data_IF_695352671717
#
_entry.id   IF_695352671717
#
_cell.length_a   1.000
_cell.length_b   1.000
_cell.length_c   1.000
_cell.angle_alpha   90.00
_cell.angle_beta   90.00
_cell.angle_gamma   90.00
#
_symmetry.space_group_name_H-M   'P 1'
#
loop_
_entity.id
_entity.type
_entity.pdbx_description
1 polymer ?
#
# COMPACT_ATOMS: atom_id res chain seq x y z
N UNK A 1 -1.64 -13.35 -1.26
CA UNK A 1 -1.22 -14.44 -2.71
C UNK A 1 -0.95 -15.57 -2.27
N UNK A 2 0.44 -16.08 -1.54
CA UNK A 2 1.01 -17.09 -0.96
C UNK A 2 0.10 -18.34 -0.46
N UNK A 3 -1.09 -17.45 0.91
CA UNK A 3 -1.39 -18.01 1.64
C UNK A 3 -2.83 -18.58 0.17
N UNK A 4 -3.13 -18.16 -0.12
CA UNK A 4 -4.72 -18.15 -0.93
C UNK A 4 -4.27 -19.15 -2.19
N UNK A 5 -3.07 -19.32 -2.54
CA UNK A 5 -2.14 -20.43 -3.41
C UNK A 5 -1.95 -21.58 -3.44
N UNK A 6 -2.09 -21.88 -1.62
CA UNK A 6 -1.05 -22.22 -0.36
C UNK A 6 0.20 -22.92 -1.32
N UNK A 7 1.20 -21.73 -1.23
CA UNK A 7 3.05 -22.09 -2.20
C UNK A 7 3.70 -21.05 -1.13
N UNK A 8 5.16 -20.98 -1.11
CA UNK A 8 5.78 -20.96 -0.72
C UNK A 8 5.98 -19.28 -1.61
N UNK A 9 7.10 -18.92 -1.14
CA UNK A 9 7.48 -16.99 -1.68
C UNK A 9 9.10 -17.21 -1.41
N UNK A 10 9.39 -17.34 -2.85
CA UNK A 10 11.07 -16.99 -3.02
C UNK A 10 11.18 -16.14 -3.37
N UNK A 11 12.36 -15.74 -2.41
CA UNK A 11 13.18 -14.29 -1.83
C UNK A 11 14.57 -14.35 -1.82
N UNK A 12 15.22 -13.37 -2.24
CA UNK A 12 16.97 -13.53 -2.00
C UNK A 12 17.32 -13.29 -0.91
N UNK A 13 18.71 -14.21 -0.66
CA UNK A 13 19.27 -14.24 0.65
C UNK A 13 18.88 -12.56 1.90
N UNK A 14 19.45 -11.86 0.80
CA UNK A 14 19.14 -10.47 1.49
C UNK A 14 17.98 -10.05 2.19
N UNK A 15 17.27 -10.23 1.27
CA UNK A 15 15.76 -10.32 1.98
C UNK A 15 14.79 -11.17 2.59
N UNK A 16 15.31 -12.59 2.35
CA UNK A 16 15.35 -13.66 3.48
C UNK A 16 15.36 -13.46 4.94
N UNK A 17 16.59 -12.97 5.18
CA UNK A 17 17.08 -12.35 6.84
C UNK A 17 16.44 -11.15 7.02
N UNK A 18 16.15 -10.27 6.36
CA UNK A 18 14.88 -9.03 7.13
C UNK A 18 13.97 -9.40 6.98
N UNK A 19 13.04 -10.82 6.82
CA UNK A 19 11.71 -11.17 6.83
C UNK A 19 11.63 -12.09 7.77
N UNK A 20 12.85 -12.91 8.52
CA UNK A 20 13.28 -13.30 9.42
C UNK A 20 12.97 -12.53 10.75
N UNK A 21 13.18 -11.39 10.68
CA UNK A 21 13.32 -10.00 11.70
C UNK A 21 12.27 -9.45 12.08
N UNK A 22 11.08 -10.28 11.36
CA UNK A 22 9.97 -9.68 11.65
C UNK A 22 9.11 -10.61 13.01
N UNK A 23 9.96 -11.69 13.19
CA UNK A 23 9.26 -12.65 13.74
C UNK A 23 7.77 -13.14 14.01
N UNK A 24 7.28 -13.30 12.46
CA UNK A 24 6.40 -13.55 12.04
C UNK A 24 6.48 -15.52 11.67
N UNK A 25 5.23 -16.26 12.29
CA UNK A 25 5.90 -18.03 11.95
C UNK A 25 5.15 -18.04 11.04
N UNK A 26 3.89 -17.48 10.68
CA UNK A 26 3.34 -18.33 9.01
C UNK A 26 4.19 -17.56 8.28
N UNK A 27 4.76 -16.47 7.92
CA UNK A 27 5.66 -16.12 6.86
C UNK A 27 6.98 -16.88 7.14
N UNK A 28 7.86 -16.62 8.03
CA UNK A 28 8.42 -17.66 7.95
C UNK A 28 8.50 -19.02 7.17
N UNK A 29 7.55 -20.08 7.51
CA UNK A 29 7.06 -21.46 7.47
C UNK A 29 7.29 -21.42 6.02
N UNK A 30 6.68 -20.42 5.03
CA UNK A 30 6.56 -19.96 3.68
C UNK A 30 7.57 -19.34 2.78
N UNK A 31 8.67 -19.18 3.32
CA UNK A 31 9.71 -18.09 2.95
C UNK A 31 10.53 -19.58 2.07
N UNK A 32 11.22 -19.20 1.15
CA UNK A 32 11.87 -20.41 0.26
C UNK A 32 13.22 -19.52 -0.32
N UNK A 33 14.48 -19.98 -0.42
CA UNK A 33 15.56 -19.20 -1.26
C UNK A 33 15.78 -20.01 -2.70
N UNK A 34 14.74 -21.16 -2.80
CA UNK A 34 14.54 -21.88 -4.70
C UNK A 34 13.66 -21.48 -4.88
N UNK A 35 13.89 -21.01 -6.11
CA UNK A 35 13.26 -21.03 -7.37
C UNK A 35 12.43 -21.58 -8.09
N UNK A 36 12.51 -22.70 -7.86
CA UNK A 36 11.81 -23.67 -8.62
C UNK A 36 10.52 -24.85 -7.58
N UNK A 37 10.49 -23.63 -6.13
CA UNK A 37 9.46 -24.48 -4.83
C UNK A 37 8.46 -23.78 -4.85
N UNK A 38 8.16 -22.84 -5.85
CA UNK A 38 7.06 -22.02 -6.40
C UNK A 38 7.15 -20.96 -7.63
N UNK A 39 5.80 -20.66 -7.80
CA UNK A 39 5.96 -19.70 -8.80
C UNK A 39 5.75 -18.31 -8.57
N UNK A 40 5.66 -17.54 -7.33
CA UNK A 40 5.51 -16.57 -6.40
C UNK A 40 7.07 -16.03 -6.02
N UNK A 41 7.22 -14.87 -6.70
CA UNK A 41 8.61 -14.65 -6.58
C UNK A 41 8.70 -13.07 -6.23
N UNK A 42 9.71 -12.38 -4.96
CA UNK A 42 9.44 -11.30 -4.83
C UNK A 42 11.33 -10.67 -4.94
N UNK A 43 11.08 -9.87 -5.86
CA UNK A 43 11.59 -9.00 -6.60
C UNK A 43 12.64 -7.67 -5.88
N UNK A 44 13.35 -7.09 -5.90
CA UNK A 44 13.51 -5.68 -5.85
C UNK A 44 12.69 -4.95 -6.86
N UNK A 45 12.12 -3.53 -6.42
CA UNK A 45 11.40 -2.74 -7.42
C UNK A 45 11.74 -2.39 -8.19
N UNK A 46 12.98 -2.04 -8.23
CA UNK A 46 14.09 -1.73 -10.09
C UNK A 46 13.90 -2.66 -11.09
N UNK A 47 13.40 -3.45 -10.33
CA UNK A 47 13.65 -5.03 -11.54
C UNK A 47 11.76 -4.84 -11.90
N UNK A 48 10.70 -4.48 -11.48
CA UNK A 48 9.60 -4.10 -11.75
C UNK A 48 9.58 -3.86 -13.12
N UNK A 49 10.42 -3.87 -14.18
CA UNK A 49 9.89 -3.19 -15.61
C UNK A 49 10.35 -4.96 -16.63
N UNK A 50 9.62 -4.06 -18.20
CA UNK A 50 9.71 -5.55 -18.87
C UNK A 50 11.41 -5.78 -19.25
N UNK A 51 12.02 -5.27 -19.38
CA UNK A 51 13.73 -5.78 -19.33
C UNK A 51 13.99 -6.44 -18.37
N UNK A 52 14.02 -6.02 -16.67
CA UNK A 52 14.12 -6.65 -15.62
C UNK A 52 13.21 -7.67 -15.43
N UNK A 53 12.37 -7.98 -15.98
CA UNK A 53 11.17 -9.37 -16.01
C UNK A 53 11.30 -9.96 -16.84
N UNK A 54 11.78 -9.89 -18.09
CA UNK A 54 12.32 -10.56 -19.29
C UNK A 54 13.67 -11.38 -18.95
N UNK A 55 14.84 -10.50 -17.87
CA UNK A 55 15.75 -11.24 -17.89
C UNK A 55 15.72 -12.05 -16.33
N UNK A 56 14.98 -11.84 -15.99
CA UNK A 56 14.75 -12.82 -14.57
C UNK A 56 13.68 -14.07 -14.98
N UNK A 57 13.16 -14.37 -16.20
CA UNK A 57 12.16 -15.16 -16.51
C UNK A 57 13.27 -16.01 -17.39
N UNK A 58 13.95 -15.62 -18.04
CA UNK A 58 15.10 -16.12 -19.07
C UNK A 58 15.83 -17.01 -17.64
N UNK A 59 16.05 -16.75 -16.96
CA UNK A 59 16.98 -17.36 -15.82
C UNK A 59 16.23 -18.37 -14.98
N UNK A 60 14.49 -18.69 -15.11
CA UNK A 60 13.80 -19.76 -14.79
C UNK A 60 14.03 -21.00 -15.26
N UNK A 61 13.16 -21.85 -14.68
CA UNK A 61 13.03 -23.24 -15.70
C UNK A 61 11.92 -23.09 -17.06
N UNK A 62 12.30 -23.35 -17.79
CA UNK A 62 11.55 -23.26 -19.17
C UNK A 62 9.52 -23.60 -18.47
N UNK A 63 9.49 -23.51 -17.84
CA UNK A 63 7.98 -23.72 -17.54
C UNK A 63 6.97 -22.61 -17.48
N UNK A 64 7.23 -21.49 -17.37
CA UNK A 64 6.86 -19.85 -17.22
C UNK A 64 6.71 -19.27 -19.10
N UNK A 65 5.35 -19.55 -19.23
CA UNK A 65 5.27 -18.79 -20.44
C UNK A 65 5.04 -17.21 -20.64
N UNK A 66 4.21 -16.56 -19.21
CA UNK A 66 3.55 -15.24 -18.67
C UNK A 66 4.28 -14.97 -17.17
N UNK A 67 4.31 -13.63 -16.98
CA UNK A 67 4.42 -12.97 -15.79
C UNK A 67 3.79 -12.03 -15.66
N UNK A 68 3.30 -12.46 -13.94
CA UNK A 68 2.07 -11.57 -13.45
C UNK A 68 3.00 -10.47 -12.70
N UNK A 69 3.92 -9.22 -12.76
CA UNK A 69 3.92 -8.89 -11.37
C UNK A 69 3.13 -7.70 -11.08
N UNK A 70 3.68 -7.29 -9.69
CA UNK A 70 2.63 -6.68 -8.77
C UNK A 70 3.84 -5.18 -8.27
N UNK A 71 3.42 -4.31 -8.54
CA UNK A 71 3.97 -3.34 -7.95
C UNK A 71 3.56 -2.53 -6.93
N UNK A 72 3.29 -2.76 -5.62
CA UNK A 72 2.37 -2.30 -4.99
C UNK A 72 3.67 -0.74 -4.47
N UNK A 73 2.57 0.21 -4.70
CA UNK A 73 3.16 2.34 -4.28
C UNK A 73 2.15 2.20 -3.59
N UNK A 74 2.77 3.56 -3.36
CA UNK A 74 1.58 4.65 -2.44
C UNK A 74 0.76 5.61 -2.70
N UNK A 75 0.80 6.36 -3.04
CA UNK A 75 0.17 7.20 -3.66
C UNK A 75 0.63 7.58 -4.90
N UNK A 76 -0.30 6.57 -6.03
CA UNK A 76 -0.24 6.62 -7.49
C UNK A 76 -1.88 6.92 -7.61
N UNK A 77 -2.70 8.61 -6.69
CA UNK A 77 -3.68 9.18 -7.38
C UNK A 77 -3.16 9.71 -9.19
N UNK A 78 -3.54 9.18 -9.62
CA UNK A 78 -4.38 9.57 -11.10
C UNK A 78 -5.94 10.32 -10.69
N UNK A 79 -5.47 11.37 -11.04
CA UNK A 79 -6.75 12.35 -10.88
C UNK A 79 -8.15 11.39 -11.72
N UNK A 80 -7.36 10.25 -12.61
CA UNK A 80 -8.57 9.67 -13.47
C UNK A 80 -9.33 8.05 -12.84
N UNK A 81 -8.31 7.77 -11.71
CA UNK A 81 -8.61 6.23 -11.41
C UNK A 81 -9.51 6.42 -10.01
N UNK A 82 -10.84 6.12 -10.15
CA UNK A 82 -12.03 6.56 -9.24
C UNK A 82 -12.51 5.53 -8.39
N UNK A 83 -11.51 4.06 -9.29
CA UNK A 83 -11.95 2.67 -8.43
C UNK A 83 -10.79 1.62 -9.11
N UNK A 84 -10.56 1.04 -7.54
CA UNK A 84 -9.22 -0.14 -7.92
C UNK A 84 -10.10 -0.83 -9.38
N UNK A 85 -11.59 -1.09 -9.68
CA UNK A 85 -11.71 -2.21 -10.83
C UNK A 85 -10.91 -1.15 -12.58
N UNK A 86 -10.58 -0.13 -12.14
CA UNK A 86 -9.80 0.77 -13.40
C UNK A 86 -8.50 0.51 -13.80
N UNK A 87 -8.03 -0.43 -12.85
CA UNK A 87 -6.05 -0.86 -12.89
C UNK A 87 -6.30 -1.42 -13.36
N UNK A 88 -5.19 -1.25 -14.95
CA UNK A 88 -4.60 -1.63 -16.12
C UNK A 88 -3.44 -1.48 -16.07
N UNK A 89 -3.09 -3.32 -16.44
CA UNK A 89 -1.74 -3.32 -16.24
C UNK A 89 -0.73 -2.76 -17.35
N UNK A 90 0.12 -2.22 -17.26
CA UNK A 90 1.24 -2.16 -18.25
C UNK A 90 2.11 -3.30 -18.77
N UNK A 91 2.72 -3.07 -19.69
CA UNK A 91 3.73 -4.39 -20.45
C UNK A 91 3.42 -5.05 -22.04
N UNK A 92 3.56 -5.91 -22.03
CA UNK A 92 3.05 -6.38 -23.43
C UNK A 92 2.07 -8.04 -23.02
N UNK A 93 2.17 -8.76 -23.81
CA UNK A 93 1.40 -9.87 -24.13
C UNK A 93 1.72 -10.98 -22.74
N UNK A 94 2.98 -10.96 -22.79
CA UNK A 94 3.73 -12.15 -21.84
C UNK A 94 4.10 -11.66 -20.65
N UNK A 95 3.83 -10.37 -20.75
CA UNK A 95 4.57 -9.78 -19.13
C UNK A 95 3.63 -8.33 -18.87
N UNK A 96 2.99 -8.86 -17.83
CA UNK A 96 1.87 -7.62 -17.30
C UNK A 96 2.26 -7.11 -15.94
N UNK A 97 2.34 -5.31 -15.75
CA UNK A 97 2.76 -4.94 -14.55
C UNK A 97 1.51 -4.27 -14.15
N UNK A 98 1.23 -4.54 -12.73
CA UNK A 98 -0.21 -3.92 -12.30
C UNK A 98 0.85 -2.86 -10.93
N UNK A 99 0.38 -1.59 -11.02
CA UNK A 99 0.88 -0.89 -9.90
C UNK A 99 -0.65 -0.71 -9.16
N UNK A 100 -0.06 -1.48 -7.66
CA UNK A 100 -1.38 -1.42 -6.70
C UNK A 100 -1.40 -0.10 -5.99
N UNK A 101 -2.18 0.55 -6.28
CA UNK A 101 -1.98 1.46 -4.59
C UNK A 101 -2.12 1.29 -3.30
N UNK A 102 -1.03 0.76 -3.10
CA UNK A 102 -1.16 -0.20 -1.18
C UNK A 102 -0.49 1.15 -0.33
N UNK A 103 -1.06 1.92 0.25
CA UNK A 103 -0.52 2.59 1.40
C UNK A 103 -0.48 2.42 3.01
N UNK A 104 1.00 2.48 3.49
CA UNK A 104 0.95 2.28 4.82
C UNK A 104 0.80 3.56 5.70
N UNK A 105 0.22 4.56 4.30
CA UNK A 105 0.17 6.06 5.60
C UNK A 105 -1.20 6.75 5.06
N UNK A 106 -1.69 7.09 6.23
CA UNK A 106 -3.28 7.77 6.16
C UNK A 106 -3.33 8.58 5.17
N UNK A 107 -4.40 8.41 4.43
CA UNK A 107 -4.92 9.02 3.56
C UNK A 107 -5.69 10.50 4.37
N UNK A 108 -5.56 11.93 3.43
CA UNK A 108 -6.23 12.81 3.81
C UNK A 108 -7.30 12.89 5.18
N UNK A 109 -8.45 11.97 4.75
CA UNK A 109 -9.91 11.79 5.20
C UNK A 109 -9.47 11.18 6.42
N UNK A 110 -8.62 9.69 6.78
CA UNK A 110 -8.30 9.20 7.65
C UNK A 110 -7.49 9.77 9.01
N UNK A 111 -6.53 10.85 8.35
CA UNK A 111 -5.82 11.91 8.90
C UNK A 111 -6.59 12.97 9.50
N UNK A 112 -7.63 13.59 8.58
CA UNK A 112 -8.26 14.92 9.37
C UNK A 112 -9.46 14.12 10.35
N UNK A 113 -9.92 12.62 9.76
CA UNK A 113 -10.86 12.33 10.85
C UNK A 113 -10.17 12.19 12.61
N UNK A 114 -8.99 11.48 12.55
CA UNK A 114 -8.27 11.10 13.18
C UNK A 114 -7.74 12.44 14.37
N UNK A 115 -7.34 13.42 13.77
CA UNK A 115 -7.20 14.92 14.40
C UNK A 115 -8.54 15.73 14.98
N UNK A 116 -9.72 15.58 14.10
CA UNK A 116 -10.59 15.79 14.34
C UNK A 116 -11.13 15.15 15.73
N UNK A 117 -11.12 14.06 15.80
CA UNK A 117 -11.44 12.77 16.76
C UNK A 117 -10.63 13.01 18.47
N UNK A 118 -8.92 13.08 18.20
CA UNK A 118 -8.17 13.30 19.60
C UNK A 118 -8.39 14.95 20.11
N UNK A 119 -8.46 15.66 19.06
CA UNK A 119 -8.43 17.25 19.35
C UNK A 119 -6.98 18.09 20.30
N UNK A 120 -5.73 17.34 19.73
CA UNK A 120 -4.73 18.13 20.05
C UNK A 120 -4.72 19.30 20.18
N UNK A 121 -4.28 20.23 21.59
CA UNK A 121 -3.70 21.15 21.80
C UNK A 121 -2.54 22.17 20.65
N UNK A 122 -2.08 21.19 19.96
CA UNK A 122 -0.79 21.28 19.41
C UNK A 122 -0.57 20.18 18.17
N UNK A 123 -0.26 20.63 17.28
CA UNK A 123 0.61 19.92 16.25
C UNK A 123 1.68 20.09 15.48
N UNK A 124 2.51 19.26 15.27
CA UNK A 124 4.12 19.31 14.81
C UNK A 124 4.37 18.19 13.88
N UNK A 125 4.28 18.92 12.56
CA UNK A 125 4.46 18.29 11.54
C UNK A 125 5.81 17.69 11.00
N UNK A 126 6.13 16.59 11.01
CA UNK A 126 7.27 15.77 10.53
C UNK A 126 7.24 15.34 9.61
N UNK A 127 6.52 15.14 8.76
CA UNK A 127 6.77 15.02 7.00
C UNK A 127 6.36 16.81 6.71
N UNK A 128 7.12 16.72 5.01
CA UNK A 128 6.94 17.97 4.61
C UNK A 128 7.13 19.11 5.12
N UNK A 129 7.78 19.00 5.98
CA UNK A 129 7.98 20.88 6.66
C UNK A 129 9.55 21.17 6.63
N UNK A 130 9.80 20.96 4.93
CA UNK A 130 10.85 22.11 4.94
C UNK A 130 11.48 23.10 4.00
N UNK A 131 9.63 23.06 3.65
CA UNK A 131 9.61 24.18 2.90
C UNK A 131 8.84 25.03 4.07
N UNK A 132 9.11 26.56 3.96
CA UNK A 132 7.89 27.31 4.98
C UNK A 132 6.86 27.29 4.13
N UNK A 133 6.64 27.25 2.88
CA UNK A 133 5.13 27.43 2.11
C UNK A 133 4.54 26.27 2.57
N UNK A 134 5.23 25.03 2.56
CA UNK A 134 4.82 23.98 2.96
C UNK A 134 4.22 23.72 4.53
N UNK A 135 4.61 24.35 5.06
CA UNK A 135 4.80 24.32 6.90
C UNK A 135 3.12 25.39 7.09
N UNK A 136 3.28 26.40 5.98
CA UNK A 136 1.64 27.09 6.06
C UNK A 136 0.51 26.78 5.91
N UNK A 137 1.05 26.30 4.57
CA UNK A 137 -0.28 24.96 4.15
C UNK A 137 -0.74 24.03 4.96
N UNK A 138 0.06 23.71 5.79
CA UNK A 138 -0.45 22.43 6.76
C UNK A 138 -0.93 23.02 7.58
N UNK A 139 -0.61 23.91 8.50
CA UNK A 139 -0.85 24.73 9.31
C UNK A 139 -2.74 25.08 8.90
N UNK A 140 -2.31 26.00 8.10
CA UNK A 140 -3.81 26.75 7.37
C UNK A 140 -4.99 25.22 7.29
N UNK A 141 -4.45 24.21 7.13
CA UNK A 141 -5.14 22.79 7.20
C UNK A 141 -5.54 22.58 8.27
N UNK A 142 -4.94 22.21 9.26
CA UNK A 142 -4.88 21.52 10.70
C UNK A 142 -6.25 22.79 10.98
N UNK A 143 -5.79 24.09 11.46
CA UNK A 143 -6.80 24.95 11.69
C UNK A 143 -8.56 24.47 11.21
N UNK A 144 -8.40 24.83 9.87
CA UNK A 144 -9.47 24.08 9.13
C UNK A 144 -10.32 23.29 9.81
N UNK A 145 -9.30 21.96 10.01
CA UNK A 145 -9.82 20.97 10.78
C UNK A 145 -10.87 21.01 11.79
N UNK A 146 -10.15 21.83 12.57
CA UNK A 146 -10.19 22.65 14.05
C UNK A 146 -11.30 23.05 14.30
N UNK A 147 -11.79 23.83 12.94
CA UNK A 147 -12.84 24.82 12.90
C UNK A 147 -14.13 24.22 12.30
N UNK A 148 -13.88 23.75 11.34
CA UNK A 148 -15.25 22.83 10.79
C UNK A 148 -16.39 22.31 11.80
N UNK A 149 -15.22 21.12 12.74
CA UNK A 149 -16.24 20.45 13.66
C UNK A 149 -16.59 21.30 14.50
N UNK A 150 -16.35 22.63 14.94
CA UNK A 150 -17.25 23.31 15.78
C UNK A 150 -18.42 23.49 15.31
N UNK A 151 -18.81 23.55 13.83
CA UNK A 151 -20.00 23.73 13.22
C UNK A 151 -20.87 22.96 13.51
N UNK A 152 -20.64 21.51 13.30
CA UNK A 152 -21.26 20.64 13.24
C UNK A 152 -22.01 19.70 14.16
N UNK A 153 -21.90 20.40 15.56
CA UNK A 153 -21.64 19.90 16.48
C UNK A 153 -22.79 19.91 17.27
N UNK A 154 -24.16 20.06 16.52
CA UNK A 154 -25.67 19.34 16.93
C UNK A 154 -25.28 18.18 17.27
N UNK A 155 -25.55 17.63 18.44
CA UNK A 155 -25.39 16.05 18.52
C UNK A 155 -27.03 15.76 17.45
N UNK A 156 -26.72 14.69 16.75
CA UNK A 156 -27.53 13.85 16.05
C UNK A 156 -26.86 12.25 16.89
N UNK A 157 -27.25 12.47 17.91
CA UNK A 157 -27.82 11.23 18.45
C UNK A 157 -28.68 10.39 18.53
N UNK A 158 -29.18 9.51 17.18
CA UNK A 158 -30.18 8.65 17.12
C UNK A 158 -30.74 7.90 18.46
N UNK A 159 -31.78 8.30 19.16
CA UNK A 159 -32.37 7.76 20.62
C UNK A 159 -32.25 6.21 19.66
N UNK A 160 -31.84 5.26 21.11
CA UNK A 160 -31.92 4.07 20.72
C UNK A 160 -33.31 3.61 20.25
N UNK A 161 -34.32 3.68 20.72
CA UNK A 161 -35.83 3.82 20.21
C UNK A 161 -35.72 3.53 18.82
N UNK A 162 -35.01 3.77 17.95
CA UNK A 162 -35.38 3.88 16.56
C UNK A 162 -34.90 2.41 15.68
N UNK A 163 -34.12 1.37 16.52
CA UNK A 163 -34.35 0.30 15.90
C UNK A 163 -35.01 -0.80 16.93
N UNK A 164 -35.96 -0.59 17.30
CA UNK A 164 -36.86 -1.81 17.72
C UNK A 164 -38.33 -1.31 17.16
N UNK A 165 -38.79 -2.10 15.58
CA UNK A 165 -39.74 -2.26 15.56
C UNK A 165 -39.55 -3.41 14.28
#
# INVERSE_FOLDING_TARGET
IARRFDCKICVQRDKYKVLECLEDPDLSARLTLDANETFLHVLPMKKLNLQGLHEYRSKLRTEYNNVVAIEPTGWTYNDKMVSLDQIKPKGNKEIKIYGLPYSEHSSYLELKRFVQYIRPDQILPTVNNGNPASRRMMEALFESWMNEDKAENKPKQTKIGAWAK
#
